data_IF_319192625982
#
_entry.id   IF_319192625982
#
_cell.length_a   1.000
_cell.length_b   1.000
_cell.length_c   1.000
_cell.angle_alpha   90.00
_cell.angle_beta   90.00
_cell.angle_gamma   90.00
#
_symmetry.space_group_name_H-M   'P 1'
#
loop_
_entity.id
_entity.type
_entity.pdbx_description
1 polymer ?
#
# COMPACT_ATOMS: atom_id res chain seq x y z
N UNK A 1 -16.28 -0.12 14.87
CA UNK A 1 -15.05 0.72 14.85
C UNK A 1 -15.35 2.51 15.15
N UNK A 2 -15.57 3.39 15.84
CA UNK A 2 -15.89 4.87 16.13
C UNK A 2 -15.86 5.44 15.24
N UNK A 3 -16.97 5.71 14.31
CA UNK A 3 -16.80 6.53 13.29
C UNK A 3 -15.94 7.91 13.57
N UNK A 4 -16.30 8.64 14.86
CA UNK A 4 -15.57 10.00 15.43
C UNK A 4 -14.19 9.80 15.47
N UNK A 5 -13.32 8.57 16.22
CA UNK A 5 -12.18 8.46 16.24
C UNK A 5 -11.35 8.25 14.55
N UNK A 6 -12.46 7.84 13.70
CA UNK A 6 -11.92 7.41 12.29
C UNK A 6 -11.65 8.51 11.63
N UNK A 7 -12.93 9.87 12.00
CA UNK A 7 -13.02 11.22 11.25
C UNK A 7 -11.22 11.86 11.75
N UNK A 8 -11.50 12.01 12.76
CA UNK A 8 -10.20 12.86 13.44
C UNK A 8 -8.54 12.23 13.11
N UNK A 9 -8.82 10.64 13.16
CA UNK A 9 -7.80 10.48 12.43
C UNK A 9 -7.02 10.84 11.08
N UNK A 10 -8.49 10.55 9.96
CA UNK A 10 -8.58 10.97 8.30
C UNK A 10 -7.72 12.86 8.66
N UNK A 11 -8.17 13.71 9.34
CA UNK A 11 -8.32 14.69 9.14
C UNK A 11 -7.29 15.01 9.80
N UNK A 12 -6.50 14.32 10.36
CA UNK A 12 -5.23 15.01 11.06
C UNK A 12 -3.28 13.95 10.13
N UNK A 13 -4.43 13.09 9.69
CA UNK A 13 -3.45 12.71 8.40
C UNK A 13 -3.39 13.59 6.93
N UNK A 14 -4.24 13.55 6.63
CA UNK A 14 -4.83 14.54 5.27
C UNK A 14 -3.81 16.13 5.63
N UNK A 15 -4.31 16.56 6.73
CA UNK A 15 -3.42 17.99 7.32
C UNK A 15 -1.90 18.08 7.42
N UNK A 16 -1.60 16.47 7.76
CA UNK A 16 0.15 16.44 8.07
C UNK A 16 0.41 15.85 6.76
N UNK A 17 0.08 15.53 5.23
CA UNK A 17 0.51 15.18 4.67
C UNK A 17 0.31 16.85 3.89
N UNK A 18 -0.79 17.23 3.52
CA UNK A 18 -0.23 18.64 2.79
C UNK A 18 0.19 19.71 3.57
N UNK A 19 0.59 19.40 4.53
CA UNK A 19 1.96 20.42 5.78
C UNK A 19 3.42 20.33 4.95
N UNK A 20 3.85 21.52 4.80
CA UNK A 20 5.43 21.37 4.80
C UNK A 20 6.28 20.64 5.82
N UNK A 21 7.14 19.91 5.15
CA UNK A 21 7.98 19.05 6.39
C UNK A 21 8.72 19.66 7.60
N UNK A 22 8.88 20.99 7.44
CA UNK A 22 8.89 21.93 8.06
C UNK A 22 8.07 22.24 9.35
N UNK A 23 6.82 22.17 8.95
CA UNK A 23 5.81 22.60 9.75
C UNK A 23 4.83 21.13 10.10
N UNK A 24 5.12 19.99 9.69
CA UNK A 24 4.68 18.73 9.83
C UNK A 24 4.56 18.58 11.66
N UNK A 25 5.52 19.07 12.79
CA UNK A 25 5.55 19.12 13.85
C UNK A 25 4.78 19.60 14.69
N UNK A 26 4.33 21.10 14.42
CA UNK A 26 3.09 21.83 14.64
C UNK A 26 1.56 21.48 14.09
N UNK A 27 1.27 20.53 13.15
CA UNK A 27 0.27 20.10 13.04
C UNK A 27 -0.08 19.44 13.93
N UNK A 28 0.67 18.60 14.41
CA UNK A 28 0.82 17.08 15.73
C UNK A 28 0.63 18.02 16.79
N UNK A 29 1.22 19.31 17.54
CA UNK A 29 1.25 20.09 18.41
C UNK A 29 -0.16 20.64 18.35
N UNK A 30 -0.73 21.61 17.42
CA UNK A 30 -1.69 21.42 17.22
C UNK A 30 -3.46 20.78 17.40
N UNK A 31 -2.78 19.84 17.12
CA UNK A 31 -3.89 18.39 16.77
C UNK A 31 -4.08 18.09 18.32
N UNK A 32 -2.84 17.90 19.23
CA UNK A 32 -2.87 17.69 20.65
C UNK A 32 -3.64 18.81 21.26
N UNK A 33 -3.33 19.80 20.91
CA UNK A 33 -4.10 21.38 21.78
C UNK A 33 -5.90 21.32 21.09
N UNK A 34 -6.08 20.96 20.36
CA UNK A 34 -7.47 20.80 20.14
C UNK A 34 -8.39 19.43 20.51
N UNK A 35 -7.47 18.17 20.77
CA UNK A 35 -7.99 17.28 21.62
C UNK A 35 -8.11 17.61 22.96
N UNK A 36 -7.46 18.86 23.33
CA UNK A 36 -7.25 19.27 24.66
C UNK A 36 -8.59 20.18 25.41
N UNK A 37 -8.21 21.66 24.25
CA UNK A 37 -9.92 22.38 24.20
C UNK A 37 -10.96 21.58 24.23
N UNK A 38 -11.35 20.59 23.48
CA UNK A 38 -12.32 20.21 23.36
C UNK A 38 -13.17 18.65 24.36
N UNK A 39 -11.48 18.59 25.44
CA UNK A 39 -11.75 17.56 26.40
C UNK A 39 -12.17 16.13 25.47
N UNK A 40 -11.71 15.69 24.44
CA UNK A 40 -11.79 15.18 23.82
C UNK A 40 -10.40 13.67 24.18
N UNK A 41 -9.75 13.88 24.89
CA UNK A 41 -8.21 13.61 25.18
C UNK A 41 -8.82 11.97 25.49
N UNK A 42 -9.81 11.88 26.46
CA UNK A 42 -9.94 10.02 26.73
C UNK A 42 -10.34 9.46 24.79
N UNK A 43 -10.35 9.99 23.83
CA UNK A 43 -10.29 9.16 22.43
C UNK A 43 -9.05 9.19 21.72
N UNK A 44 -8.08 10.26 22.20
CA UNK A 44 -6.79 9.58 21.61
C UNK A 44 -6.26 8.35 21.20
N UNK A 45 -6.09 7.48 22.33
CA UNK A 45 -5.68 6.00 22.28
C UNK A 45 -7.11 5.34 21.02
N UNK A 46 -7.86 5.78 20.75
CA UNK A 46 -8.34 5.27 19.76
C UNK A 46 -8.67 6.09 18.77
N UNK A 47 -7.97 7.28 18.42
CA UNK A 47 -7.78 7.85 17.28
C UNK A 47 -6.20 7.32 16.92
N UNK A 48 -5.12 6.91 17.48
CA UNK A 48 -4.07 6.49 17.11
C UNK A 48 -4.17 5.38 16.41
N UNK A 49 -4.92 4.47 17.40
CA UNK A 49 -5.32 3.47 16.63
C UNK A 49 -5.96 3.29 15.18
N UNK A 50 -6.96 4.36 15.09
CA UNK A 50 -7.42 4.67 13.60
C UNK A 50 -5.89 5.20 12.77
N UNK A 51 -5.31 5.98 13.05
CA UNK A 51 -4.61 6.85 11.94
C UNK A 51 -3.25 5.10 12.26
N UNK A 52 -3.27 4.03 12.77
CA UNK A 52 -1.93 3.20 12.33
C UNK A 52 -2.43 2.24 11.43
N UNK A 53 -4.17 1.87 11.46
CA UNK A 53 -4.67 1.08 10.71
C UNK A 53 -4.60 1.65 9.10
N UNK A 54 -4.91 2.76 9.27
CA UNK A 54 -4.85 4.02 8.09
C UNK A 54 -3.87 3.87 7.15
N UNK A 55 -2.95 3.67 7.52
CA UNK A 55 -1.26 4.12 7.39
C UNK A 55 -1.11 2.59 6.87
N UNK A 56 -1.40 1.38 7.37
CA UNK A 56 -1.30 0.25 7.11
C UNK A 56 -2.11 0.01 6.08
N UNK A 57 -3.76 0.59 5.88
CA UNK A 57 -4.58 0.17 4.42
C UNK A 57 -3.60 1.12 3.26
N UNK A 58 -3.59 2.07 3.11
CA UNK A 58 -2.62 3.00 2.89
C UNK A 58 -1.37 2.08 2.18
N UNK A 59 -0.43 1.94 2.99
CA UNK A 59 0.71 0.78 2.46
C UNK A 59 0.13 -0.51 2.04
N UNK A 60 -0.94 -0.61 2.33
CA UNK A 60 -0.97 -2.43 1.35
C UNK A 60 -1.68 -1.69 0.16
N UNK A 61 -2.39 -0.37 0.22
CA UNK A 61 -2.77 -0.12 -1.02
C UNK A 61 -1.93 0.71 -2.31
N UNK A 62 -0.58 0.68 -1.66
CA UNK A 62 0.67 1.10 -2.43
C UNK A 62 1.58 -0.41 -2.94
N UNK A 63 1.19 -1.24 -1.86
CA UNK A 63 1.92 -2.42 -2.10
C UNK A 63 2.13 -2.90 -3.33
N UNK A 64 3.02 -2.74 -3.70
CA UNK A 64 3.43 -4.11 -4.99
C UNK A 64 3.90 -5.31 -4.73
N UNK A 65 2.65 -5.73 -5.21
CA UNK A 65 2.68 -7.29 -5.15
C UNK A 65 3.47 -8.28 -6.10
N UNK A 66 4.77 -8.68 -6.02
CA UNK A 66 5.18 -10.13 -7.21
C UNK A 66 4.68 -11.56 -6.88
N UNK A 67 4.00 -12.05 -7.82
CA UNK A 67 3.89 -13.31 -7.56
C UNK A 67 4.92 -14.19 -8.55
N UNK A 68 5.04 -15.45 -8.17
CA UNK A 68 6.25 -15.92 -9.05
C UNK A 68 5.42 -17.73 -9.13
N UNK A 69 6.05 -18.62 -10.00
CA UNK A 69 5.79 -19.80 -9.73
C UNK A 69 6.74 -20.75 -8.81
N UNK A 70 7.89 -20.11 -8.30
CA UNK A 70 8.72 -20.99 -7.12
C UNK A 70 9.27 -19.86 -6.60
N UNK A 71 9.51 -19.71 -5.21
CA UNK A 71 10.12 -18.04 -4.40
C UNK A 71 11.37 -17.75 -5.17
N UNK A 72 11.32 -16.72 -5.42
CA UNK A 72 12.68 -16.49 -6.25
C UNK A 72 14.06 -16.49 -5.14
N UNK A 73 15.14 -16.89 -5.93
CA UNK A 73 16.21 -16.48 -5.49
C UNK A 73 17.03 -15.43 -5.02
N UNK A 74 18.11 -14.92 -4.28
CA UNK A 74 18.79 -14.08 -3.67
C UNK A 74 19.03 -12.82 -4.94
N UNK A 75 19.07 -13.13 -6.09
CA UNK A 75 20.06 -12.25 -7.25
C UNK A 75 18.45 -11.94 -7.80
N UNK A 76 17.13 -13.04 -7.91
CA UNK A 76 15.88 -12.01 -8.21
C UNK A 76 15.41 -11.29 -7.77
N UNK A 77 15.47 -11.29 -6.44
CA UNK A 77 14.74 -10.42 -5.23
C UNK A 77 15.63 -9.24 -5.28
N UNK A 78 16.65 -9.38 -6.01
CA UNK A 78 17.61 -8.21 -5.72
C UNK A 78 17.17 -7.24 -6.48
N UNK A 79 16.97 -8.12 -7.42
CA UNK A 79 16.24 -7.08 -8.92
C UNK A 79 14.99 -6.82 -9.07
N UNK A 80 14.11 -7.56 -7.96
CA UNK A 80 12.69 -6.63 -7.51
C UNK A 80 12.79 -5.59 -6.68
N UNK A 81 13.97 -5.26 -5.73
CA UNK A 81 13.77 -4.07 -5.04
C UNK A 81 13.63 -2.68 -5.88
N UNK A 82 14.31 -2.90 -7.67
CA UNK A 82 13.91 -1.69 -8.10
C UNK A 82 12.16 -1.62 -8.50
N UNK A 83 11.73 -2.40 -8.56
CA UNK A 83 10.31 -2.33 -8.52
C UNK A 83 9.80 -2.16 -7.11
N UNK A 84 9.95 -1.67 -5.64
CA UNK A 84 9.79 -1.35 -4.96
C UNK A 84 8.40 -2.36 -4.41
N UNK A 85 8.94 -4.21 -4.73
CA UNK A 85 8.33 -4.76 -4.42
C UNK A 85 7.96 -5.23 -2.92
N UNK A 86 7.06 -5.19 -2.17
CA UNK A 86 6.86 -5.15 -0.77
C UNK A 86 6.68 -6.89 0.05
N UNK A 87 5.81 -7.73 -1.38
CA UNK A 87 4.97 -8.38 -0.89
C UNK A 87 5.79 -9.51 -2.53
N UNK A 88 5.88 -11.11 -1.86
CA UNK A 88 6.65 -12.12 -2.75
C UNK A 88 5.87 -13.10 -1.94
N UNK A 89 5.05 -13.31 -3.49
CA UNK A 89 4.28 -14.43 -3.18
C UNK A 89 4.44 -15.58 -4.27
N UNK A 90 4.29 -16.84 -3.57
CA UNK A 90 4.22 -18.05 -5.20
C UNK A 90 3.10 -18.38 -5.02
N UNK A 91 2.91 -18.15 -6.23
CA UNK A 91 1.43 -18.55 -7.03
C UNK A 91 0.98 -19.76 -8.05
N UNK A 92 0.42 -20.59 -8.05
CA UNK A 92 0.08 -22.20 -8.87
C UNK A 92 -0.02 -21.22 -10.08
N UNK A 93 -1.08 -20.23 -10.56
CA UNK A 93 -1.73 -19.44 -11.50
C UNK A 93 -0.19 -18.95 -12.37
N UNK A 94 1.04 -18.89 -11.93
CA UNK A 94 2.50 -18.39 -13.05
C UNK A 94 3.19 -19.96 -13.14
N UNK A 95 3.26 -20.21 -14.02
CA UNK A 95 3.67 -21.31 -14.94
C UNK A 95 5.27 -21.08 -14.69
N UNK A 96 5.23 -20.24 -15.51
CA UNK A 96 7.30 -19.55 -14.89
C UNK A 96 6.98 -17.70 -15.07
N UNK A 97 8.28 -17.58 -15.15
CA UNK A 97 8.62 -15.98 -15.16
C UNK A 97 8.01 -15.03 -13.86
N UNK A 98 7.02 -13.77 -14.04
CA UNK A 98 6.86 -13.44 -12.82
C UNK A 98 5.45 -12.30 -13.02
N UNK A 99 4.87 -12.30 -12.12
CA UNK A 99 3.68 -10.74 -12.54
C UNK A 99 3.23 -10.01 -11.09
N UNK A 100 4.24 -8.56 -11.52
CA UNK A 100 4.18 -7.47 -10.66
C UNK A 100 2.37 -6.70 -10.76
N UNK A 101 2.09 -6.33 -9.61
CA UNK A 101 0.86 -5.59 -9.62
C UNK A 101 0.92 -4.78 -8.16
N UNK A 102 0.52 -3.27 -8.99
CA UNK A 102 0.42 -2.55 -7.95
C UNK A 102 -1.25 -1.95 -8.51
N UNK A 103 -1.35 -0.66 -7.64
CA UNK A 103 -2.49 -0.06 -7.67
C UNK A 103 -2.91 -0.16 -9.06
N UNK A 104 -1.88 0.70 -10.17
CA UNK A 104 -2.65 1.10 -11.38
C UNK A 104 -1.56 0.55 -12.47
N UNK A 105 -0.80 -0.51 -12.13
CA UNK A 105 0.04 -1.18 -13.01
C UNK A 105 0.18 -1.97 -12.92
N UNK A 106 -0.20 -3.13 -13.40
CA UNK A 106 0.42 -4.35 -13.86
C UNK A 106 1.15 -5.01 -15.12
N UNK A 107 2.11 -5.42 -14.54
CA UNK A 107 3.38 -5.85 -15.43
C UNK A 107 3.62 -7.64 -15.35
N UNK A 108 3.22 -8.08 -16.47
CA UNK A 108 3.16 -9.83 -16.76
C UNK A 108 4.33 -9.83 -17.85
N UNK A 109 4.87 -10.65 -16.79
CA UNK A 109 6.24 -11.38 -17.87
C UNK A 109 6.14 -12.95 -17.12
N UNK A 110 4.92 -13.27 -17.33
CA UNK A 110 4.38 -14.84 -16.92
C UNK A 110 4.75 -15.61 -18.03
N UNK A 111 4.82 -16.68 -18.21
CA UNK A 111 4.94 -17.09 -19.59
C UNK A 111 2.97 -17.62 -19.55
N UNK A 112 2.60 -17.60 -18.82
CA UNK A 112 1.06 -17.85 -18.78
C UNK A 112 0.43 -16.62 -19.61
N UNK A 113 0.81 -15.84 -19.36
CA UNK A 113 0.31 -13.91 -19.85
C UNK A 113 0.77 -14.24 -21.35
N UNK A 114 1.93 -14.24 -21.75
CA UNK A 114 2.39 -14.88 -23.25
C UNK A 114 1.62 -15.30 -23.99
N UNK A 115 1.07 -16.77 -23.36
CA UNK A 115 0.43 -17.95 -24.29
C UNK A 115 -0.77 -17.29 -24.22
N UNK A 116 -1.60 -16.57 -23.21
CA UNK A 116 -2.81 -15.51 -23.29
C UNK A 116 -2.81 -14.59 -25.03
N UNK A 117 -1.58 -13.80 -24.58
CA UNK A 117 -1.26 -12.67 -26.18
C UNK A 117 -1.09 -13.57 -27.51
N UNK A 118 -0.42 -14.83 -27.23
CA UNK A 118 -0.78 -15.25 -28.40
C UNK A 118 -1.75 -16.24 -29.22
N UNK A 119 -2.69 -16.46 -28.27
CA UNK A 119 -3.86 -16.96 -28.40
C UNK A 119 -4.86 -16.30 -28.73
N UNK A 120 -4.90 -14.96 -28.14
CA UNK A 120 -5.66 -13.66 -28.66
C UNK A 120 -5.07 -13.32 -30.20
N UNK A 121 -3.58 -13.42 -30.50
CA UNK A 121 -3.43 -12.79 -31.50
C UNK A 121 -3.81 -14.05 -32.51
N UNK A 122 -3.69 -15.39 -32.49
CA UNK A 122 -4.34 -16.12 -33.75
C UNK A 122 -5.76 -16.31 -34.09
N UNK A 123 -6.45 -15.99 -32.81
CA UNK A 123 -8.11 -15.76 -32.97
C UNK A 123 -8.11 -14.95 -33.97
N UNK A 124 -7.53 -13.78 -33.71
CA UNK A 124 -7.67 -12.55 -34.62
C UNK A 124 -7.30 -12.77 -35.98
N UNK A 125 -6.30 -13.54 -36.47
CA UNK A 125 -6.39 -14.05 -38.00
C UNK A 125 -7.65 -15.14 -38.44
#
# INVERSE_FOLDING_TARGET
MDARSTFYAKALLDSWEKAPESERGQVADRFVELLRVERMLPLAPNILDAIERLLAERLKEQAVRAEFAHEPTSRQRESLKHFWVSEVCESMAVIGGFKISGRHKIIDASVAGGLEQMRQALILE
#
